data_IF_051808835293
#
_entry.id   IF_051808835293
#
_cell.length_a   1.000
_cell.length_b   1.000
_cell.length_c   1.000
_cell.angle_alpha   90.00
_cell.angle_beta   90.00
_cell.angle_gamma   90.00
#
_symmetry.space_group_name_H-M   'P 1'
#
loop_
_entity.id
_entity.type
_entity.pdbx_description
1 polymer ?
#
# COMPACT_ATOMS: atom_id res chain seq x y z
N UNK A 1 -14.51 13.07 -9.44
CA UNK A 1 -13.27 13.18 -10.14
C UNK A 1 -12.19 14.30 -9.47
N UNK A 2 -10.65 13.55 -9.61
CA UNK A 2 -10.06 14.47 -9.90
C UNK A 2 -9.13 14.95 -11.29
N UNK A 3 -9.24 15.96 -11.64
CA UNK A 3 -8.83 16.38 -13.02
C UNK A 3 -7.74 16.46 -12.77
N UNK A 4 -6.70 17.06 -11.87
CA UNK A 4 -5.65 17.77 -12.62
C UNK A 4 -4.51 17.21 -11.38
N UNK A 5 -2.91 17.70 -11.08
CA UNK A 5 -2.09 18.13 -10.50
C UNK A 5 -2.32 19.10 -8.63
N UNK A 6 -2.89 19.73 -9.61
CA UNK A 6 -3.18 21.35 -8.85
C UNK A 6 -4.65 21.17 -8.04
N UNK A 7 -5.60 20.48 -8.53
CA UNK A 7 -6.66 20.34 -8.31
C UNK A 7 -6.30 18.98 -7.08
N UNK A 8 -5.46 17.75 -7.28
CA UNK A 8 -5.14 17.30 -5.82
C UNK A 8 -4.56 18.07 -4.69
N UNK A 9 -3.39 18.86 -5.14
CA UNK A 9 -3.26 19.88 -4.36
C UNK A 9 -3.87 20.74 -3.47
N UNK A 10 -4.84 21.35 -4.40
CA UNK A 10 -5.35 21.96 -3.29
C UNK A 10 -6.28 21.05 -2.07
N UNK A 11 -7.09 20.00 -2.89
CA UNK A 11 -7.71 19.24 -2.34
C UNK A 11 -6.94 18.71 -0.93
N UNK A 12 -5.62 18.73 -0.69
CA UNK A 12 -4.75 18.49 0.06
C UNK A 12 -4.82 19.85 0.95
N UNK A 13 -4.72 20.57 0.66
CA UNK A 13 -4.22 21.83 1.47
C UNK A 13 -5.78 22.33 1.77
N UNK A 14 -6.64 22.35 1.62
CA UNK A 14 -7.89 22.65 2.38
C UNK A 14 -8.11 22.60 3.51
N UNK A 15 -7.40 21.49 4.10
CA UNK A 15 -8.23 21.41 5.28
C UNK A 15 -9.31 20.62 5.88
N UNK A 16 -10.29 21.03 4.76
CA UNK A 16 -11.90 20.42 4.67
C UNK A 16 -11.57 18.54 4.79
N UNK A 17 -13.11 18.37 5.40
CA UNK A 17 -13.06 17.34 5.56
C UNK A 17 -13.65 16.03 4.14
N UNK A 18 -14.29 16.71 3.19
CA UNK A 18 -15.03 16.30 2.59
C UNK A 18 -14.27 16.60 0.90
N UNK A 19 -12.88 17.07 1.16
CA UNK A 19 -11.89 16.59 0.12
C UNK A 19 -10.80 15.95 0.76
N UNK A 20 -10.38 15.48 1.75
CA UNK A 20 -10.08 14.69 2.28
C UNK A 20 -10.75 13.00 2.03
N UNK A 21 -11.95 13.42 1.81
CA UNK A 21 -12.84 12.27 1.21
C UNK A 21 -12.89 11.95 -0.27
N UNK A 22 -12.52 13.30 -0.81
CA UNK A 22 -12.45 12.99 -2.45
C UNK A 22 -11.35 12.65 -2.74
N UNK A 23 -9.94 12.94 -2.17
CA UNK A 23 -8.53 12.28 -2.13
C UNK A 23 -8.79 10.60 -1.94
N UNK A 24 -9.37 10.15 -1.18
CA UNK A 24 -9.63 8.70 -0.91
C UNK A 24 -10.53 7.95 -2.23
N UNK A 25 -11.02 8.74 -2.59
CA UNK A 25 -12.31 7.66 -3.26
C UNK A 25 -12.68 8.20 -4.54
N UNK A 26 -11.96 9.43 -5.15
CA UNK A 26 -12.10 9.91 -6.63
C UNK A 26 -10.72 9.40 -7.12
N UNK A 27 -11.61 9.11 -8.19
CA UNK A 27 -11.17 8.54 -9.70
C UNK A 27 -9.83 9.76 -10.25
N UNK A 28 -8.43 9.46 -10.91
CA UNK A 28 -8.09 10.23 -11.92
C UNK A 28 -7.56 9.37 -12.96
N UNK A 29 -7.55 10.49 -14.42
CA UNK A 29 -6.53 9.67 -15.42
C UNK A 29 -5.40 9.47 -14.74
N UNK A 30 -4.65 8.15 -15.13
CA UNK A 30 -3.71 7.38 -14.92
C UNK A 30 -1.96 8.54 -14.37
N UNK A 31 -2.63 9.50 -16.43
CA UNK A 31 -1.23 10.38 -15.94
C UNK A 31 -0.61 11.61 -15.16
N UNK A 32 -2.56 11.84 -14.41
CA UNK A 32 -2.59 12.73 -12.90
C UNK A 32 -1.93 12.09 -12.24
N UNK A 33 -1.94 10.94 -11.99
CA UNK A 33 -1.91 10.26 -10.96
C UNK A 33 -0.23 9.73 -10.62
N UNK A 34 0.38 9.71 -12.33
CA UNK A 34 1.68 9.54 -12.46
C UNK A 34 2.61 10.57 -12.48
N UNK A 35 1.87 11.76 -12.68
CA UNK A 35 2.48 13.29 -12.69
C UNK A 35 3.09 13.57 -11.08
N UNK A 36 1.46 13.35 -10.19
CA UNK A 36 2.05 13.38 -9.25
C UNK A 36 2.84 12.52 -8.10
N UNK A 37 2.76 11.44 -8.46
CA UNK A 37 4.11 10.05 -7.61
C UNK A 37 5.19 10.49 -8.20
N UNK A 38 5.45 10.91 -9.38
CA UNK A 38 6.45 11.68 -9.96
C UNK A 38 7.33 12.58 -9.79
N UNK A 39 6.56 13.68 -9.50
CA UNK A 39 6.78 15.13 -9.28
C UNK A 39 6.57 15.57 -7.82
N UNK A 40 5.91 15.09 -6.84
CA UNK A 40 5.53 15.38 -5.70
C UNK A 40 5.73 14.43 -4.43
N UNK A 41 7.12 14.32 -4.24
CA UNK A 41 7.22 13.13 -3.25
C UNK A 41 6.40 13.07 -1.96
N UNK A 42 6.49 14.26 -1.72
CA UNK A 42 5.40 14.39 -0.19
C UNK A 42 4.06 14.37 -0.30
N UNK A 43 3.78 13.75 -1.34
CA UNK A 43 2.51 13.93 -1.67
C UNK A 43 1.95 12.27 -2.08
N UNK A 44 2.86 11.34 -2.15
CA UNK A 44 2.83 9.70 -2.26
C UNK A 44 1.89 9.32 -1.17
N UNK A 45 2.47 9.63 0.37
CA UNK A 45 1.46 9.15 1.36
C UNK A 45 -0.08 9.77 0.94
N UNK A 46 -0.40 10.43 0.70
CA UNK A 46 -1.67 11.17 0.57
C UNK A 46 -2.45 10.42 -0.53
N UNK A 47 -1.48 10.16 -1.89
CA UNK A 47 -2.50 9.09 -2.76
C UNK A 47 -2.40 7.80 -2.54
N UNK A 48 -1.46 7.04 -1.72
CA UNK A 48 -1.51 5.45 -1.30
C UNK A 48 -2.72 5.45 -0.18
N UNK A 49 -3.76 6.42 0.09
CA UNK A 49 -4.77 6.04 0.88
C UNK A 49 -6.20 6.11 -0.39
N UNK A 50 -5.62 6.43 -1.80
CA UNK A 50 -6.96 6.61 -2.57
C UNK A 50 -7.47 5.21 -3.43
N UNK A 51 -8.27 4.57 -3.14
CA UNK A 51 -9.03 2.93 -3.11
C UNK A 51 -8.84 3.14 -4.67
N UNK A 52 -8.61 4.41 -5.40
CA UNK A 52 -9.07 3.89 -6.73
C UNK A 52 -7.50 3.74 -7.94
N UNK A 53 -7.18 3.56 -7.02
CA UNK A 53 -5.39 3.74 -7.93
C UNK A 53 -5.71 2.55 -8.89
N UNK A 54 -4.77 2.74 -10.18
CA UNK A 54 -4.25 2.36 -11.29
C UNK A 54 -3.12 0.89 -10.71
N UNK A 55 -3.10 -0.20 -10.87
CA UNK A 55 -2.18 -1.09 -10.59
C UNK A 55 -0.91 -0.49 -10.87
N UNK A 56 -0.32 0.53 -11.70
CA UNK A 56 0.83 0.99 -12.01
C UNK A 56 1.07 1.92 -11.08
N UNK A 57 0.45 2.54 -10.26
CA UNK A 57 0.51 3.36 -9.52
C UNK A 57 1.43 3.10 -8.29
N UNK A 58 0.18 1.61 -7.86
CA UNK A 58 0.43 0.73 -6.56
C UNK A 58 1.57 0.15 -6.80
N UNK A 59 2.49 -0.24 -8.21
CA UNK A 59 3.86 -0.09 -8.52
C UNK A 59 4.61 0.32 -7.96
N UNK A 60 4.39 1.64 -8.36
CA UNK A 60 5.39 2.80 -7.77
C UNK A 60 5.49 3.46 -6.44
N UNK A 61 4.46 2.88 -6.09
CA UNK A 61 4.28 2.88 -4.41
C UNK A 61 4.51 2.06 -3.44
N UNK A 62 4.99 0.77 -4.13
CA UNK A 62 5.46 -0.19 -3.71
C UNK A 62 7.02 0.01 -3.22
N UNK A 63 7.56 0.67 -4.20
CA UNK A 63 9.16 0.88 -4.13
C UNK A 63 9.15 1.76 -3.63
N UNK A 64 8.15 2.65 -2.78
CA UNK A 64 8.35 4.02 -1.90
C UNK A 64 9.25 4.10 -1.62
N UNK A 65 10.66 4.84 -1.19
CA UNK A 65 11.54 4.98 -0.34
C UNK A 65 11.01 5.60 1.23
N UNK A 66 9.69 5.76 0.79
CA UNK A 66 9.00 6.23 2.44
C UNK A 66 7.93 4.79 3.04
N UNK A 67 8.64 4.01 3.98
CA UNK A 67 8.05 2.93 4.77
C UNK A 67 6.79 3.31 4.81
N UNK A 68 5.90 4.29 5.04
CA UNK A 68 4.34 4.13 5.54
C UNK A 68 4.19 4.61 4.03
N UNK A 69 4.24 4.66 3.45
CA UNK A 69 3.50 4.79 1.83
C UNK A 69 3.71 3.05 1.66
N UNK A 70 4.70 2.20 1.59
CA UNK A 70 5.23 0.82 1.69
C UNK A 70 4.11 0.15 2.34
N UNK A 71 3.62 0.15 3.82
CA UNK A 71 2.98 -0.13 4.61
C UNK A 71 1.71 0.01 4.45
N UNK A 72 1.08 1.10 3.64
CA UNK A 72 0.08 1.65 3.46
C UNK A 72 -0.50 0.64 2.09
N UNK A 73 0.33 0.34 1.38
CA UNK A 73 0.26 -0.33 -0.08
C UNK A 73 0.17 -1.88 0.29
N UNK A 74 0.89 -2.23 1.38
CA UNK A 74 0.93 -3.47 1.70
C UNK A 74 -0.64 -3.80 1.99
N UNK A 75 -0.90 -2.95 3.14
CA UNK A 75 -2.64 -3.30 4.10
C UNK A 75 -4.18 -3.37 3.12
N UNK A 76 -3.15 -3.20 1.39
CA UNK A 76 -4.53 -2.58 0.36
C UNK A 76 -5.23 -4.03 0.22
N UNK A 77 -6.62 -3.91 0.53
CA UNK A 77 -6.81 -5.33 -0.87
C UNK A 77 -7.21 -5.47 -2.36
N UNK A 78 -7.02 -4.33 -2.78
CA UNK A 78 -6.52 -4.34 -3.95
C UNK A 78 -4.72 -4.74 -5.05
N UNK A 79 -3.90 -4.86 -3.97
CA UNK A 79 -2.43 -4.77 -3.56
C UNK A 79 -2.12 -6.11 -4.81
N UNK A 80 -1.71 -6.26 -5.88
CA UNK A 80 -1.10 -7.19 -6.34
C UNK A 80 -0.54 -8.41 -6.01
N UNK A 81 -0.64 -9.38 -5.80
CA UNK A 81 0.01 -10.90 -5.10
C UNK A 81 1.30 -10.60 -5.43
N UNK A 82 2.33 -10.39 -6.42
CA UNK A 82 3.36 -10.39 -6.61
C UNK A 82 4.00 -9.12 -6.14
N UNK A 83 3.57 -8.22 -5.96
CA UNK A 83 3.65 -6.95 -4.79
C UNK A 83 3.70 -7.26 -3.63
N UNK A 84 2.84 -8.03 -3.47
CA UNK A 84 2.90 -8.52 -1.47
C UNK A 84 3.83 -9.59 -1.63
N UNK A 85 4.13 -10.02 -2.71
CA UNK A 85 5.44 -11.39 -2.12
C UNK A 85 6.78 -10.39 -2.66
N UNK A 86 6.91 -9.03 -3.04
CA UNK A 86 7.93 -8.20 -3.05
C UNK A 86 8.26 -7.50 -1.44
N UNK A 87 6.82 -6.96 -1.00
CA UNK A 87 7.10 -6.42 0.37
C UNK A 87 7.42 -7.33 1.63
N UNK A 88 7.18 -8.94 1.19
CA UNK A 88 7.54 -10.09 2.20
C UNK A 88 8.79 -9.77 2.09
N UNK A 89 10.10 -9.43 1.79
CA UNK A 89 11.16 -9.10 1.79
C UNK A 89 11.49 -7.37 1.98
N UNK A 90 10.62 -6.31 2.70
CA UNK A 90 11.06 -5.17 2.80
C UNK A 90 11.58 -5.08 4.05
N UNK A 91 12.38 -4.09 4.24
CA UNK A 91 13.45 -3.88 5.28
C UNK A 91 12.92 -3.87 6.65
N UNK A 92 11.68 -3.47 6.49
CA UNK A 92 10.84 -2.18 8.14
C UNK A 92 9.91 -3.54 8.22
N UNK A 93 9.70 -3.47 9.40
CA UNK A 93 9.15 -4.44 10.35
C UNK A 93 7.62 -4.33 10.76
N UNK A 94 7.31 -2.64 10.46
CA UNK A 94 5.66 -2.17 9.75
C UNK A 94 4.90 -3.34 8.61
N UNK A 95 5.97 -3.11 7.23
CA UNK A 95 5.66 -3.64 6.04
C UNK A 95 5.43 -4.82 6.38
N UNK A 96 6.79 -5.99 7.05
CA UNK A 96 6.76 -6.91 7.04
C UNK A 96 5.40 -7.37 7.75
N UNK A 97 5.08 -6.29 8.82
CA UNK A 97 4.02 -7.07 9.69
C UNK A 97 2.46 -7.41 9.01
N UNK A 98 2.08 -6.15 8.07
CA UNK A 98 1.03 -5.94 7.79
C UNK A 98 1.26 -6.80 6.22
N UNK A 99 2.16 -7.00 5.90
CA UNK A 99 1.77 -8.07 4.73
C UNK A 99 1.74 -9.11 5.43
N UNK A 100 2.21 -9.92 6.57
CA UNK A 100 1.60 -10.59 7.39
C UNK A 100 0.41 -11.02 8.15
N UNK A 101 -0.11 -10.05 7.88
CA UNK A 101 -1.12 -9.67 8.15
C UNK A 101 -2.53 -9.31 7.00
N UNK A 102 -2.28 -9.27 5.85
CA UNK A 102 -3.06 -8.93 4.93
C UNK A 102 -3.90 -10.55 4.49
N UNK A 103 -5.15 -10.76 4.33
CA UNK A 103 -5.46 -11.47 4.23
C UNK A 103 -5.22 -12.39 2.86
N UNK A 104 -5.13 -11.33 1.99
CA UNK A 104 -4.75 -12.20 0.21
C UNK A 104 -3.31 -12.16 0.26
N UNK A 105 -2.34 -12.13 1.39
CA UNK A 105 -0.93 -12.27 0.80
C UNK A 105 -0.60 -13.79 1.13
N UNK A 106 -0.11 -13.85 -0.45
CA UNK A 106 0.33 -15.55 -0.95
C UNK A 106 1.05 -16.30 -0.34
N UNK A 107 0.59 -17.52 0.45
CA UNK A 107 1.34 -18.35 1.06
C UNK A 107 2.72 -18.71 0.96
N UNK A 108 2.79 -18.36 -0.47
CA UNK A 108 5.14 -18.14 -0.46
C UNK A 108 5.36 -16.93 0.45
N UNK A 109 4.71 -16.17 0.59
CA UNK A 109 5.45 -14.90 1.67
C UNK A 109 5.06 -15.06 2.50
N UNK A 110 3.88 -15.55 2.73
CA UNK A 110 3.72 -15.93 3.89
C UNK A 110 4.80 -17.05 5.22
N UNK A 111 5.16 -18.10 4.46
CA UNK A 111 6.48 -19.26 4.05
C UNK A 111 7.67 -18.20 4.31
N UNK A 112 8.07 -17.14 3.52
CA UNK A 112 9.13 -16.79 3.12
C UNK A 112 9.24 -15.58 5.05
N UNK A 113 7.82 -15.00 5.18
CA UNK A 113 7.76 -14.53 6.68
C UNK A 113 8.08 -15.39 8.10
N UNK A 114 7.81 -16.58 7.55
CA UNK A 114 7.24 -17.91 8.88
C UNK A 114 8.83 -18.27 9.10
N UNK A 115 9.79 -17.95 8.10
CA UNK A 115 11.11 -18.15 8.57
C UNK A 115 12.17 -16.59 8.84
N UNK A 116 11.55 -15.18 9.27
CA UNK A 116 11.70 -14.63 9.35
C UNK A 116 12.78 -14.66 10.70
N UNK A 117 14.00 -13.71 10.67
CA UNK A 117 14.35 -13.30 12.37
C UNK A 117 14.00 -12.67 13.31
N UNK A 118 13.07 -11.99 12.75
CA UNK A 118 12.01 -11.31 13.81
C UNK A 118 10.78 -12.45 14.52
N UNK A 119 10.77 -12.29 16.07
CA UNK A 119 9.80 -12.98 16.24
C UNK A 119 8.32 -13.25 15.92
N UNK A 120 8.04 -11.52 15.83
CA UNK A 120 6.60 -11.37 15.70
C UNK A 120 6.08 -11.24 14.12
N UNK A 121 6.88 -11.04 13.43
CA UNK A 121 6.71 -11.26 12.07
C UNK A 121 6.48 -13.04 11.60
N UNK A 122 7.44 -14.01 12.32
CA UNK A 122 7.11 -14.98 12.10
C UNK A 122 5.94 -15.67 13.10
N UNK A 123 5.46 -14.77 13.71
CA UNK A 123 4.04 -15.76 14.66
C UNK A 123 2.93 -15.45 14.14
N UNK A 124 2.87 -14.02 13.49
CA UNK A 124 1.91 -13.23 12.43
C UNK A 124 1.93 -14.47 11.17
N UNK A 125 3.05 -14.79 10.57
CA UNK A 125 2.70 -15.32 9.34
C UNK A 125 2.57 -16.87 9.73
N UNK A 126 2.82 -17.16 10.39
CA UNK A 126 3.02 -19.26 11.08
C UNK A 126 1.38 -19.01 11.67
N UNK A 127 0.64 -17.95 12.07
CA UNK A 127 -0.92 -17.70 12.74
C UNK A 127 -2.07 -18.20 11.13
N UNK A 128 -1.42 -17.02 10.11
CA UNK A 128 -2.28 -17.08 9.06
C UNK A 128 -2.20 -18.27 8.40
N UNK A 129 -1.20 -19.05 8.10
CA UNK A 129 -0.46 -20.11 7.45
C UNK A 129 -1.93 -21.02 8.08
N UNK A 130 -1.60 -21.16 9.26
CA UNK A 130 -2.95 -21.79 9.96
C UNK A 130 -3.61 -21.91 9.78
N UNK A 131 -4.54 -20.29 10.11
CA UNK A 131 -5.30 -20.31 9.68
C UNK A 131 -6.59 -21.03 8.43
N UNK A 132 -5.60 -21.10 7.58
CA UNK A 132 -5.77 -21.00 6.10
C UNK A 132 -6.03 -22.98 6.49
N UNK A 133 -5.76 -23.65 6.92
CA UNK A 133 -5.20 -24.65 6.74
C UNK A 133 -6.38 -26.03 7.60
N UNK A 134 -7.43 -24.80 8.65
CA UNK A 134 -8.37 -25.58 9.32
C UNK A 134 -9.97 -24.71 8.70
N UNK A 135 -10.05 -23.79 7.88
CA UNK A 135 -10.90 -23.27 7.07
C UNK A 135 -10.89 -24.06 5.48
#
# INVERSE_FOLDING_TARGET
>A
MIDSVGEFVRLRASGDSLDFKRIKQDEAPVEVWRAIVERLPDMRFWVSFNRTLPTEIIRILADDADWRVRDQIAGRRDTPLDILETLSRDDHDAVLSTVADNPRTPTRALETLSGHSWSQIREKAERQLQGRRIG
#
